data_IF_973463946593
#
_entry.id   IF_973463946593
#
_cell.length_a   1.000
_cell.length_b   1.000
_cell.length_c   1.000
_cell.angle_alpha   90.00
_cell.angle_beta   90.00
_cell.angle_gamma   90.00
#
_symmetry.space_group_name_H-M   'P 1'
#
loop_
_entity.id
_entity.type
_entity.pdbx_description
1 polymer ?
#
# COMPACT_ATOMS: atom_id res chain seq x y z
N UNK A 1 -19.25 -7.28 -5.20
CA UNK A 1 -18.66 -6.00 -4.29
C UNK A 1 -17.01 -6.12 -4.03
N UNK A 2 -16.02 -5.32 -4.81
CA UNK A 2 -14.71 -5.45 -4.95
C UNK A 2 -14.73 -4.85 -3.36
N UNK A 3 -13.46 -4.77 -2.63
CA UNK A 3 -12.55 -3.81 -1.60
C UNK A 3 -11.09 -3.56 -2.13
N UNK A 4 -10.65 -2.56 -1.58
CA UNK A 4 -9.30 -2.06 -1.36
C UNK A 4 -8.28 -3.09 -1.22
N UNK A 5 -7.30 -2.95 -2.22
CA UNK A 5 -6.16 -3.98 -1.90
C UNK A 5 -5.28 -3.64 -0.53
N UNK A 6 -5.19 -2.32 -0.34
CA UNK A 6 -4.12 -1.62 0.69
C UNK A 6 -4.91 -1.79 2.21
N UNK A 7 -6.14 -1.91 2.39
CA UNK A 7 -7.04 -1.29 3.47
C UNK A 7 -7.91 -2.82 4.43
N UNK A 8 -7.52 -3.32 3.22
CA UNK A 8 -7.91 -5.16 4.00
C UNK A 8 -6.98 -5.83 4.59
N UNK A 9 -7.46 -6.81 5.27
CA UNK A 9 -6.34 -7.95 6.25
C UNK A 9 -6.73 -9.02 5.22
N UNK A 10 -5.80 -9.34 4.42
CA UNK A 10 -5.58 -10.76 3.65
C UNK A 10 -4.86 -11.86 4.19
N UNK A 11 -5.37 -13.07 4.20
CA UNK A 11 -4.13 -14.13 4.55
C UNK A 11 -2.84 -14.64 3.72
N UNK A 12 -2.29 -14.75 4.48
CA UNK A 12 -0.89 -14.95 4.09
C UNK A 12 -0.81 -16.74 3.61
N UNK A 13 -0.33 -16.68 2.04
CA UNK A 13 -0.31 -18.25 1.70
C UNK A 13 0.73 -18.51 0.99
N UNK A 14 1.06 -19.36 0.83
CA UNK A 14 1.88 -19.98 0.11
C UNK A 14 1.20 -20.31 -1.38
N UNK A 15 2.00 -19.34 -2.73
CA UNK A 15 1.25 -19.96 -3.96
C UNK A 15 2.24 -19.85 -4.55
N UNK A 16 2.11 -21.65 -5.56
CA UNK A 16 2.98 -22.16 -6.22
C UNK A 16 4.68 -21.80 -5.36
N UNK A 17 4.98 -22.43 -4.19
CA UNK A 17 6.13 -22.10 -3.30
C UNK A 17 6.70 -20.68 -3.18
N UNK A 18 5.72 -19.73 -3.33
CA UNK A 18 5.83 -18.10 -3.35
C UNK A 18 5.01 -17.76 -2.28
N UNK A 19 5.59 -16.43 -1.31
CA UNK A 19 4.49 -15.91 -0.74
C UNK A 19 3.55 -14.99 -1.61
N UNK A 20 2.06 -14.68 -1.05
CA UNK A 20 1.18 -13.94 -1.82
C UNK A 20 0.45 -14.05 -0.19
N UNK A 21 -0.85 -12.79 -0.90
CA UNK A 21 -1.60 -12.58 0.16
C UNK A 21 -3.10 -13.19 -0.69
N UNK A 22 -3.90 -13.59 0.23
CA UNK A 22 -5.45 -14.74 -0.38
C UNK A 22 -6.56 -13.47 0.54
N UNK A 23 -7.63 -13.70 -0.21
CA UNK A 23 -8.75 -12.77 0.24
C UNK A 23 -9.94 -13.40 -0.37
N UNK A 24 -11.08 -14.12 0.14
CA UNK A 24 -12.29 -13.81 -0.33
C UNK A 24 -13.05 -13.51 -1.80
N UNK A 25 -12.62 -11.94 -0.63
CA UNK A 25 -13.22 -10.87 -1.32
C UNK A 25 -12.71 -10.89 -2.89
N UNK A 26 -13.06 -10.18 -3.82
CA UNK A 26 -12.88 -9.23 -5.15
C UNK A 26 -11.83 -8.28 -4.92
N UNK A 27 -10.79 -8.14 -5.63
CA UNK A 27 -10.25 -6.78 -5.04
C UNK A 27 -10.52 -6.12 -6.19
N UNK A 28 -10.53 -4.69 -5.78
CA UNK A 28 -10.42 -3.16 -6.55
C UNK A 28 -9.19 -3.09 -7.46
N UNK A 29 -9.00 -3.52 -8.44
CA UNK A 29 -7.59 -3.66 -9.23
C UNK A 29 -7.22 -1.97 -9.64
N UNK A 30 -7.87 -1.03 -9.40
CA UNK A 30 -7.25 0.40 -9.66
C UNK A 30 -6.70 0.31 -8.05
N UNK A 31 -6.77 -0.43 -7.12
CA UNK A 31 -6.37 -0.37 -6.06
C UNK A 31 -4.91 -0.85 -5.32
N UNK A 32 -4.39 -2.38 -6.63
CA UNK A 32 -3.31 -3.14 -6.09
C UNK A 32 -2.37 -1.92 -6.21
N UNK A 33 -1.44 -2.07 -5.44
CA UNK A 33 -0.01 -1.10 -5.58
C UNK A 33 1.17 -1.72 -6.69
N UNK A 34 1.53 -0.30 -7.14
CA UNK A 34 3.01 -1.10 -8.41
C UNK A 34 3.65 -1.96 -7.63
N UNK A 35 4.08 -2.82 -8.51
CA UNK A 35 4.83 -4.43 -7.94
C UNK A 35 4.31 -5.36 -7.16
N UNK A 36 2.89 -4.91 -7.01
CA UNK A 36 2.10 -6.52 -7.08
C UNK A 36 1.28 -6.79 -8.44
N UNK A 37 1.08 -8.31 -8.62
CA UNK A 37 0.15 -8.80 -9.68
C UNK A 37 -1.13 -9.26 -8.45
N UNK A 38 -1.97 -8.95 -9.13
CA UNK A 38 -3.45 -9.63 -8.93
C UNK A 38 -4.33 -10.69 -9.62
N UNK A 39 -4.73 -12.01 -9.13
CA UNK A 39 -5.17 -12.91 -9.72
C UNK A 39 -6.49 -13.41 -9.50
N UNK A 40 -7.37 -13.87 -10.50
CA UNK A 40 -8.10 -14.74 -9.25
C UNK A 40 -7.97 -16.19 -9.13
N UNK A 41 -8.25 -16.51 -8.34
CA UNK A 41 -8.64 -18.35 -8.23
C UNK A 41 -10.19 -18.49 -8.07
N UNK A 42 -9.81 -19.49 -9.24
CA UNK A 42 -11.41 -20.44 -9.36
C UNK A 42 -11.74 -21.26 -8.74
N UNK A 43 -12.88 -21.65 -8.11
CA UNK A 43 -13.43 -22.52 -7.69
C UNK A 43 -13.60 -24.20 -8.64
N UNK A 44 -14.31 -25.04 -8.12
CA UNK A 44 -14.70 -26.05 -8.92
C UNK A 44 -16.72 -26.00 -9.01
N UNK A 45 -16.91 -26.85 -10.08
CA UNK A 45 -17.76 -26.61 -10.34
C UNK A 45 -18.91 -26.81 -9.34
N UNK A 46 -18.68 -27.81 -8.39
CA UNK A 46 -19.17 -28.77 -7.59
C UNK A 46 -18.98 -28.48 -6.30
N UNK A 47 -17.90 -27.44 -6.30
CA UNK A 47 -17.71 -26.95 -4.62
C UNK A 47 -17.19 -25.55 -5.01
N UNK A 48 -17.67 -24.40 -5.63
CA UNK A 48 -16.95 -23.19 -5.90
C UNK A 48 -15.86 -22.73 -4.81
N UNK A 49 -15.74 -23.32 -3.24
CA UNK A 49 -15.08 -22.59 -1.85
C UNK A 49 -13.91 -23.68 -2.63
N UNK A 50 -13.82 -24.53 -3.49
CA UNK A 50 -12.39 -25.50 -3.55
C UNK A 50 -11.45 -24.92 -4.65
N UNK A 51 -10.59 -24.25 -4.37
CA UNK A 51 -9.12 -23.81 -5.51
C UNK A 51 -9.08 -24.83 -6.93
N UNK A 52 -9.46 -24.16 -7.81
CA UNK A 52 -8.64 -24.95 -8.84
C UNK A 52 -7.53 -24.74 -9.95
N UNK A 53 -7.78 -23.22 -10.41
CA UNK A 53 -6.73 -22.42 -11.08
C UNK A 53 -6.61 -21.19 -10.59
N UNK A 54 -5.68 -20.92 -11.17
CA UNK A 54 -5.34 -19.04 -10.95
C UNK A 54 -4.97 -18.78 -12.13
N UNK A 55 -6.04 -17.36 -12.54
CA UNK A 55 -6.32 -16.97 -13.81
C UNK A 55 -6.29 -14.69 -13.83
N UNK A 56 -6.29 -14.56 -14.83
CA UNK A 56 -6.42 -13.27 -14.65
C UNK A 56 -7.61 -12.48 -14.36
N UNK A 57 -8.56 -13.18 -14.57
CA UNK A 57 -9.84 -12.84 -14.03
C UNK A 57 -10.91 -13.75 -14.46
N UNK A 58 -11.53 -14.13 -12.99
CA UNK A 58 -12.65 -15.22 -13.29
C UNK A 58 -14.27 -14.85 -12.97
N UNK A 59 -14.95 -15.08 -13.91
CA UNK A 59 -16.14 -14.30 -14.09
C UNK A 59 -17.26 -15.13 -12.95
N UNK A 60 -17.02 -16.59 -13.53
CA UNK A 60 -17.86 -17.64 -12.53
C UNK A 60 -16.66 -18.43 -12.11
N UNK A 61 -17.86 -18.63 -10.62
CA UNK A 61 -16.84 -20.14 -9.43
C UNK A 61 -15.41 -18.83 -8.75
N UNK A 62 -15.96 -17.63 -8.70
CA UNK A 62 -14.65 -16.88 -7.90
C UNK A 62 -14.68 -17.43 -6.33
N UNK A 63 -13.94 -18.00 -6.50
CA UNK A 63 -13.15 -18.20 -5.04
C UNK A 63 -12.68 -17.25 -4.11
N UNK A 64 -11.88 -16.86 -4.75
CA UNK A 64 -10.92 -15.80 -4.07
C UNK A 64 -9.99 -15.06 -4.99
N UNK A 65 -9.13 -14.13 -4.57
CA UNK A 65 -8.37 -12.98 -5.49
C UNK A 65 -7.00 -13.66 -3.92
N UNK A 66 -5.95 -13.79 -5.17
CA UNK A 66 -4.57 -13.58 -4.98
C UNK A 66 -3.94 -12.34 -5.23
N UNK A 67 -2.66 -11.86 -4.19
CA UNK A 67 -2.07 -11.02 -4.36
C UNK A 67 -0.33 -11.12 -4.73
N UNK A 68 0.49 -10.97 -5.44
CA UNK A 68 1.81 -11.55 -5.13
C UNK A 68 2.70 -10.04 -5.75
N UNK A 69 4.11 -10.78 -4.98
CA UNK A 69 5.08 -9.85 -5.38
C UNK A 69 5.75 -10.26 -6.69
N UNK A 70 5.44 -10.92 -7.03
CA UNK A 70 6.37 -11.72 -8.38
C UNK A 70 5.55 -12.23 -9.11
N UNK A 71 5.05 -12.25 -10.40
CA UNK A 71 4.08 -12.50 -11.45
C UNK A 71 4.07 -13.99 -11.72
N UNK A 72 2.76 -14.34 -11.70
CA UNK A 72 2.33 -15.79 -11.79
C UNK A 72 2.65 -16.23 -13.41
N UNK A 73 3.44 -16.89 -14.06
CA UNK A 73 3.61 -17.53 -14.99
C UNK A 73 2.28 -18.39 -15.08
N UNK A 74 1.00 -17.67 -16.01
CA UNK A 74 0.22 -18.19 -16.55
C UNK A 74 -0.17 -18.74 -18.10
N UNK A 75 -0.29 -19.83 -18.41
CA UNK A 75 0.39 -19.95 -19.86
C UNK A 75 -1.05 -19.18 -20.47
N UNK A 76 -0.83 -19.39 -22.25
CA UNK A 76 -1.50 -19.10 -23.25
C UNK A 76 -3.06 -19.33 -23.07
N UNK A 77 -3.14 -21.02 -21.97
CA UNK A 77 -4.74 -21.26 -21.82
C UNK A 77 -5.10 -20.45 -21.05
N UNK A 78 -4.62 -19.25 -20.32
CA UNK A 78 -5.39 -17.85 -19.49
C UNK A 78 -5.04 -18.85 -17.65
N UNK A 79 -5.26 -19.74 -18.22
CA UNK A 79 -5.01 -20.77 -16.62
C UNK A 79 -3.97 -20.94 -16.11
N UNK A 80 -3.45 -21.25 -14.41
CA UNK A 80 -2.69 -22.12 -14.21
C UNK A 80 -2.94 -23.24 -13.01
N UNK A 81 -3.70 -23.98 -13.04
CA UNK A 81 -4.14 -25.48 -12.20
C UNK A 81 -3.02 -25.67 -10.96
N UNK A 82 -3.30 -25.86 -10.08
CA UNK A 82 -2.99 -26.52 -8.53
C UNK A 82 -2.42 -27.85 -8.61
N UNK A 83 -1.74 -27.93 -8.16
CA UNK A 83 -1.28 -29.26 -7.70
C UNK A 83 -1.39 -29.52 -6.58
N UNK A 84 -2.77 -29.51 -5.88
CA UNK A 84 -2.89 -29.75 -4.74
C UNK A 84 -4.09 -28.68 -3.66
N UNK A 85 -3.89 -28.91 -2.65
CA UNK A 85 -4.39 -27.58 -1.50
C UNK A 85 -3.64 -26.58 -1.64
N UNK A 86 -4.27 -25.50 -1.52
CA UNK A 86 -3.48 -23.77 -1.07
C UNK A 86 -2.96 -24.30 0.43
N UNK A 87 -1.54 -24.15 0.59
CA UNK A 87 -0.95 -23.90 1.63
C UNK A 87 -1.21 -22.36 2.51
N UNK A 88 -2.17 -22.28 3.47
CA UNK A 88 -2.26 -21.49 4.29
C UNK A 88 -1.40 -21.41 5.65
N UNK A 89 -0.40 -20.05 5.63
CA UNK A 89 0.31 -20.11 6.37
C UNK A 89 -0.09 -19.25 8.05
N UNK A 90 -1.46 -19.60 7.92
CA UNK A 90 -2.47 -19.04 9.64
C UNK A 90 -2.62 -17.56 9.62
N UNK A 91 -1.63 -16.40 9.24
CA UNK A 91 -1.78 -15.39 10.01
C UNK A 91 -2.33 -14.30 8.80
N UNK A 92 -3.10 -13.14 9.24
CA UNK A 92 -3.88 -12.40 8.99
C UNK A 92 -2.96 -11.33 8.90
N UNK A 93 -2.57 -10.50 7.52
CA UNK A 93 -2.12 -9.64 7.38
C UNK A 93 -2.24 -8.38 6.33
N UNK A 94 -2.05 -6.89 6.38
CA UNK A 94 -2.18 -6.23 5.73
C UNK A 94 -0.78 -6.19 4.43
N UNK A 95 -1.19 -5.71 3.22
CA UNK A 95 0.05 -5.33 2.34
C UNK A 95 0.76 -4.95 2.88
N UNK A 96 0.88 -4.04 4.32
CA UNK A 96 2.16 -3.33 4.37
C UNK A 96 3.16 -4.27 4.99
N UNK A 97 2.04 -4.88 5.93
CA UNK A 97 2.61 -5.11 7.04
C UNK A 97 3.45 -6.85 6.14
N UNK A 98 2.99 -7.34 5.08
CA UNK A 98 3.30 -8.46 4.31
C UNK A 98 4.69 -7.78 3.23
N UNK A 99 4.89 -6.59 2.92
CA UNK A 99 6.10 -6.02 2.43
C UNK A 99 6.92 -5.81 3.50
N UNK A 100 6.73 -5.53 4.80
CA UNK A 100 7.83 -5.48 5.97
C UNK A 100 8.51 -6.22 6.22
N UNK A 101 7.85 -7.46 5.97
CA UNK A 101 8.00 -9.07 6.38
C UNK A 101 8.83 -9.60 5.54
N UNK A 102 8.84 -9.64 4.19
CA UNK A 102 9.56 -10.03 3.29
C UNK A 102 10.55 -9.08 2.09
N UNK A 103 10.69 -7.68 3.39
CA UNK A 103 11.53 -6.64 2.65
C UNK A 103 11.29 -6.20 1.13
N UNK A 104 9.60 -6.22 0.73
CA UNK A 104 9.06 -5.51 -0.22
C UNK A 104 9.11 -4.12 -0.23
N UNK A 105 9.13 -3.43 -1.07
CA UNK A 105 8.52 -1.87 -0.81
C UNK A 105 7.27 -1.60 -1.25
N UNK A 106 6.05 -1.47 -1.07
CA UNK A 106 4.88 -0.85 -1.31
C UNK A 106 4.97 0.03 -2.42
N UNK A 107 4.90 -0.33 -4.02
CA UNK A 107 5.32 0.50 -4.97
C UNK A 107 4.46 1.72 -4.77
N UNK A 108 3.79 2.52 -3.88
CA UNK A 108 2.87 3.89 -4.10
C UNK A 108 3.38 4.28 -2.72
N UNK A 109 4.77 3.88 -1.82
CA UNK A 109 5.04 4.57 -0.52
C UNK A 109 6.79 5.00 -0.93
N UNK A 110 7.43 3.83 -1.74
CA UNK A 110 8.78 4.32 -1.67
C UNK A 110 9.54 5.31 -2.63
N UNK A 111 8.48 5.75 -3.61
CA UNK A 111 9.34 7.06 -4.53
C UNK A 111 7.91 8.37 -3.70
N UNK A 112 8.13 8.85 -2.81
CA UNK A 112 7.69 10.09 -2.06
C UNK A 112 7.95 11.13 -3.82
N UNK A 113 7.03 11.82 -3.98
CA UNK A 113 7.42 12.67 -4.76
C UNK A 113 8.45 13.83 -4.93
N UNK A 114 9.40 14.23 -6.06
CA UNK A 114 10.53 15.47 -5.18
C UNK A 114 9.69 16.50 -5.10
N UNK A 115 8.34 16.65 -4.83
CA UNK A 115 7.40 17.64 -4.39
C UNK A 115 6.11 17.24 -4.22
N UNK A 116 5.37 18.02 -3.41
CA UNK A 116 3.61 17.86 -3.44
C UNK A 116 3.46 19.22 -3.10
N UNK A 117 1.86 19.91 -3.62
CA UNK A 117 0.95 20.44 -3.24
C UNK A 117 0.33 20.16 -1.56
N UNK A 118 0.23 21.41 -0.51
CA UNK A 118 -0.93 21.21 0.55
C UNK A 118 -1.40 22.16 1.12
N UNK A 119 -2.49 22.21 2.24
CA UNK A 119 -2.82 23.58 2.48
C UNK A 119 -2.38 23.44 4.39
N UNK A 120 -1.82 24.39 5.14
CA UNK A 120 -1.62 24.28 6.35
C UNK A 120 -2.93 24.21 7.01
N UNK A 121 -3.23 23.28 8.27
CA UNK A 121 -4.47 23.17 8.90
C UNK A 121 -4.71 24.73 9.65
N UNK A 122 -3.64 25.04 9.61
CA UNK A 122 -3.45 26.17 10.89
C UNK A 122 -4.45 27.55 10.48
N UNK A 123 -4.06 27.29 9.14
CA UNK A 123 -4.57 28.74 8.34
C UNK A 123 -5.10 29.13 6.73
N UNK A 124 -4.87 27.51 6.47
CA UNK A 124 -5.39 27.50 5.44
C UNK A 124 -4.71 28.00 4.05
N UNK A 125 -3.48 28.34 4.53
CA UNK A 125 -2.31 28.93 3.54
C UNK A 125 -1.81 27.38 2.61
N UNK A 126 -2.14 27.95 1.01
CA UNK A 126 -1.00 27.01 -0.16
C UNK A 126 0.26 26.98 0.38
N UNK A 127 0.81 25.67 0.54
CA UNK A 127 2.29 24.92 0.71
C UNK A 127 2.67 24.06 -0.02
N UNK A 128 4.11 24.43 -0.46
CA UNK A 128 4.67 23.39 -1.21
C UNK A 128 5.53 22.65 0.04
N UNK A 129 5.78 21.03 -0.38
CA UNK A 129 6.37 20.29 0.64
C UNK A 129 7.38 19.39 -0.61
N UNK A 130 8.56 19.54 -0.04
CA UNK A 130 9.94 18.77 -0.72
C UNK A 130 10.43 17.85 -0.03
N UNK A 131 10.79 16.81 -1.39
CA UNK A 131 11.06 15.43 -0.71
C UNK A 131 12.78 15.61 0.52
N UNK A 132 12.55 14.97 0.90
CA UNK A 132 13.87 15.19 1.78
C UNK A 132 14.38 16.55 2.42
N UNK A 133 13.73 17.43 2.68
CA UNK A 133 13.77 18.67 3.18
C UNK A 133 13.00 18.92 4.55
N UNK A 134 13.15 19.28 5.14
CA UNK A 134 12.77 19.75 6.66
C UNK A 134 11.61 20.83 6.45
N UNK A 135 10.11 20.80 6.60
CA UNK A 135 9.25 22.03 6.99
C UNK A 135 8.34 21.76 5.92
N UNK A 136 8.44 23.17 5.42
CA UNK A 136 7.26 23.36 4.34
C UNK A 136 7.64 24.97 3.43
N UNK A 137 7.41 25.15 2.15
CA UNK A 137 7.68 26.06 2.03
C UNK A 137 6.23 27.14 0.80
N UNK A 138 5.34 28.28 1.79
CA UNK A 138 4.48 29.28 1.33
C UNK A 138 4.78 29.37 0.15
N UNK A 139 3.41 28.75 -0.98
CA UNK A 139 3.43 28.99 -2.50
C UNK A 139 3.34 30.41 -2.81
N UNK A 140 3.58 30.70 -3.81
CA UNK A 140 3.47 32.23 -4.65
C UNK A 140 2.22 31.94 -5.15
N UNK A 141 1.68 30.65 -5.28
CA UNK A 141 -0.04 30.63 -5.89
C UNK A 141 -1.12 31.19 -4.74
N UNK A 142 -0.46 31.29 -3.45
CA UNK A 142 -1.45 31.27 -2.67
C UNK A 142 -2.54 32.49 -2.42
N UNK A 143 -4.02 31.56 -3.01
CA UNK A 143 -4.68 32.63 -2.87
C UNK A 143 -5.77 33.55 -1.36
N UNK A 144 -4.88 33.04 -0.52
CA UNK A 144 -5.34 33.71 0.76
C UNK A 144 -7.22 33.03 0.77
N UNK A 145 -7.52 32.44 0.34
CA UNK A 145 -8.74 31.49 0.52
C UNK A 145 -8.45 29.73 0.90
N UNK A 146 -8.99 29.36 1.75
CA UNK A 146 -8.30 28.29 2.18
C UNK A 146 -9.07 27.15 0.98
N UNK A 147 -10.70 27.44 0.71
CA UNK A 147 -11.40 26.08 -0.25
C UNK A 147 -10.36 26.10 -1.70
N UNK A 148 -9.96 27.28 -1.96
CA UNK A 148 -9.57 27.94 -3.52
C UNK A 148 -7.97 27.07 -3.24
N UNK A 149 -7.33 27.45 -2.18
CA UNK A 149 -5.82 26.38 -1.62
C UNK A 149 -5.82 25.38 -1.97
N UNK A 150 -7.03 24.39 -1.24
CA UNK A 150 -7.33 23.28 -1.16
C UNK A 150 -7.35 22.55 -2.92
N UNK A 151 -8.46 23.45 -3.49
CA UNK A 151 -8.41 22.83 -4.96
C UNK A 151 -7.15 22.97 -6.13
N UNK A 152 -6.75 24.20 -5.73
CA UNK A 152 -5.39 24.15 -6.47
C UNK A 152 -3.95 23.42 -6.09
N UNK A 153 -4.26 22.87 -4.65
CA UNK A 153 -2.92 21.80 -4.44
C UNK A 153 -3.26 20.65 -4.93
N UNK A 154 -5.10 20.31 -4.79
CA UNK A 154 -5.49 19.56 -5.76
C UNK A 154 -5.01 19.00 -7.40
N UNK A 155 -5.21 20.11 -7.60
CA UNK A 155 -4.84 20.14 -9.04
C UNK A 155 -3.77 20.30 -9.72
N UNK A 156 -2.78 20.77 -8.93
CA UNK A 156 -1.37 20.38 -9.24
C UNK A 156 -1.10 19.19 -8.31
N UNK A 157 -1.56 18.39 -7.71
CA UNK A 157 -1.26 17.25 -7.22
C UNK A 157 -1.04 16.06 -8.56
N UNK A 158 -2.80 16.30 -8.88
CA UNK A 158 -3.20 15.49 -9.93
C UNK A 158 -1.92 15.55 -11.48
N UNK A 159 -1.61 16.79 -11.75
CA UNK A 159 -0.40 17.14 -12.71
C UNK A 159 0.70 16.55 -12.49
N UNK A 160 1.12 16.48 -11.43
CA UNK A 160 2.16 15.78 -10.50
C UNK A 160 2.36 14.59 -10.99
N UNK A 161 1.26 13.59 -10.85
CA UNK A 161 0.76 12.35 -10.36
C UNK A 161 0.67 11.99 -8.67
N UNK A 162 0.71 12.74 -8.04
CA UNK A 162 0.52 12.46 -6.41
C UNK A 162 -0.38 12.35 -6.25
N UNK A 163 -0.31 11.53 -5.03
CA UNK A 163 -1.83 10.39 -4.64
C UNK A 163 -1.79 11.31 -3.87
N UNK A 164 -3.12 11.48 -2.37
CA UNK A 164 -3.09 11.81 -1.75
C UNK A 164 -2.59 11.36 -0.04
N UNK A 165 -2.50 9.99 -0.29
CA UNK A 165 -1.42 9.31 0.38
C UNK A 165 -0.18 10.01 0.49
N UNK A 166 0.18 10.15 -1.06
CA UNK A 166 1.89 10.54 -0.98
C UNK A 166 1.67 12.15 -0.36
N UNK A 167 1.02 12.88 -0.82
CA UNK A 167 0.90 14.40 0.11
C UNK A 167 0.95 13.82 1.17
N UNK A 168 0.09 13.21 1.75
CA UNK A 168 0.19 13.06 3.78
C UNK A 168 1.56 12.58 4.06
N UNK A 169 2.12 11.20 3.68
CA UNK A 169 3.30 10.83 4.07
C UNK A 169 4.66 12.19 3.56
N UNK A 170 4.45 12.65 2.91
CA UNK A 170 5.20 14.31 2.48
C UNK A 170 5.37 14.90 3.63
N UNK A 171 3.95 15.35 3.95
CA UNK A 171 3.50 16.20 4.88
C UNK A 171 3.94 16.18 6.29
N UNK A 172 4.11 14.35 6.83
CA UNK A 172 3.87 14.21 7.76
C UNK A 172 5.99 14.18 7.76
N UNK A 173 6.19 13.40 6.87
CA UNK A 173 7.79 13.41 6.82
C UNK A 173 8.48 14.47 6.78
N UNK A 174 8.25 15.68 6.60
CA UNK A 174 8.22 17.24 6.49
C UNK A 174 8.63 17.57 7.81
N UNK A 175 7.58 16.91 8.73
CA UNK A 175 7.86 17.61 9.91
C UNK A 175 8.10 16.10 10.84
N UNK A 176 8.45 15.16 10.97
CA UNK A 176 8.75 14.42 11.75
C UNK A 176 10.52 14.13 11.45
N UNK A 177 10.78 14.04 10.51
CA UNK A 177 11.86 13.84 9.62
C UNK A 177 11.75 12.37 8.75
N UNK A 178 12.57 12.62 7.54
CA UNK A 178 12.70 11.75 6.37
C UNK A 178 13.16 10.09 6.63
N UNK A 179 13.53 10.32 7.65
CA UNK A 179 14.72 8.96 7.81
C UNK A 179 13.51 7.90 8.45
N UNK A 180 13.12 6.61 7.50
CA UNK A 180 12.42 5.10 8.08
C UNK A 180 13.21 4.84 9.20
N UNK A 181 12.45 4.89 10.81
CA UNK A 181 13.01 4.49 11.66
C UNK A 181 13.46 2.76 11.72
N UNK A 182 14.02 2.71 10.75
CA UNK A 182 14.25 1.21 11.39
C UNK A 182 14.09 0.98 12.72
N UNK A 183 13.15 -0.06 13.70
CA UNK A 183 13.15 -0.22 15.02
C UNK A 183 15.20 -0.66 15.13
N UNK A 184 15.43 0.11 15.56
CA UNK A 184 17.22 -0.41 16.64
C UNK A 184 16.36 -1.13 17.62
N UNK A 185 16.28 -2.51 17.66
CA UNK A 185 16.38 -3.76 18.68
C UNK A 185 17.36 -3.28 19.41
N UNK A 186 17.03 -2.54 20.26
CA UNK A 186 18.40 -2.42 21.40
C UNK A 186 17.86 -1.85 22.68
N UNK A 187 18.48 -2.33 24.16
CA UNK A 187 17.06 -3.23 24.84
C UNK A 187 16.85 -1.99 26.26
N UNK A 188 15.90 -2.41 27.02
CA UNK A 188 15.62 -1.92 27.79
C UNK A 188 16.84 -1.41 29.07
N UNK A 189 17.14 0.24 29.64
CA UNK A 189 17.81 -0.53 30.83
C UNK A 189 17.76 0.74 31.27
N UNK A 190 16.38 1.15 32.38
CA UNK A 190 16.47 1.74 33.47
C UNK A 190 17.72 2.17 34.15
N UNK A 191 18.25 3.41 34.26
CA UNK A 191 18.29 4.48 34.91
C UNK A 191 17.51 5.68 35.29
N UNK A 192 17.51 5.87 36.51
CA UNK A 192 16.71 6.62 37.29
C UNK A 192 18.13 7.58 38.09
N UNK A 193 18.32 8.63 37.71
CA UNK A 193 19.61 9.34 38.89
C UNK A 193 19.03 10.71 39.16
N UNK A 194 19.51 10.86 39.95
CA UNK A 194 18.64 11.83 41.35
C UNK A 194 19.90 12.72 41.09
N UNK A 195 19.93 13.92 41.18
CA UNK A 195 20.52 14.98 42.12
C UNK A 195 20.00 16.25 41.85
N UNK A 196 19.75 17.12 42.62
CA UNK A 196 20.00 16.93 43.67
C UNK A 196 21.39 18.42 43.78
N UNK A 197 21.08 19.72 43.79
CA UNK A 197 21.85 20.67 44.76
C UNK A 197 21.01 22.06 44.26
#
# INVERSE_FOLDING_TARGET
>A
MSVNAREEHHEHVELFGKPALFTNSRIERSTVPKGFHCYDVRGSDNDPGSPVTVENLVAVNHAATVLTPEPVAIPQEGYRRFKGELNFLGECMTLAEFCDEHGLTLGDISELPDMCFSVLPSDGSLICVKHSETGYYKSDWDTGDPVKNRELADFNNEELGVSRAQEEAMVIKSMTGWVSQEPSSQEFGMEQKMSGM
#
